data_IF_966362207347
#
_entry.id   IF_966362207347
#
_cell.length_a   1.000
_cell.length_b   1.000
_cell.length_c   1.000
_cell.angle_alpha   90.00
_cell.angle_beta   90.00
_cell.angle_gamma   90.00
#
_symmetry.space_group_name_H-M   'P 1'
#
loop_
_entity.id
_entity.type
_entity.pdbx_description
1 polymer ?
#
# COMPACT_ATOMS: atom_id res chain seq x y z
N UNK A 1 34.02 17.22 -38.25
CA UNK A 1 34.35 18.37 -37.39
C UNK A 1 34.73 17.41 -35.87
N UNK A 2 35.70 17.36 -35.57
CA UNK A 2 36.45 16.39 -34.77
C UNK A 2 36.46 17.31 -33.51
N UNK A 3 36.79 16.88 -32.51
CA UNK A 3 36.78 17.88 -30.88
C UNK A 3 36.00 16.82 -29.59
N UNK A 4 37.07 15.69 -29.06
CA UNK A 4 38.67 15.87 -28.70
C UNK A 4 37.91 15.44 -27.33
N UNK A 5 37.80 14.56 -26.40
CA UNK A 5 37.76 14.36 -24.85
C UNK A 5 39.71 14.99 -24.38
N UNK A 6 39.41 15.18 -23.12
CA UNK A 6 40.33 14.87 -22.68
C UNK A 6 40.22 14.45 -21.26
N UNK A 7 40.50 13.32 -20.99
CA UNK A 7 40.54 12.76 -19.97
C UNK A 7 42.27 12.70 -18.93
N UNK A 8 41.26 13.31 -17.49
CA UNK A 8 42.51 13.45 -16.46
C UNK A 8 43.15 12.10 -15.48
N UNK A 9 44.50 12.17 -15.69
CA UNK A 9 44.35 11.36 -15.26
C UNK A 9 45.06 11.20 -13.36
N UNK A 10 45.28 9.90 -12.69
CA UNK A 10 45.95 9.61 -11.36
C UNK A 10 46.48 10.93 -11.34
N UNK A 11 46.54 10.95 -9.91
CA UNK A 11 47.97 11.07 -9.12
C UNK A 11 47.66 11.36 -7.86
N UNK A 12 48.78 10.14 -7.19
CA UNK A 12 48.66 9.88 -5.95
C UNK A 12 49.68 10.95 -5.29
N UNK A 13 48.90 11.31 -3.97
CA UNK A 13 49.55 11.82 -3.12
C UNK A 13 50.44 11.03 -1.78
N UNK A 14 51.49 10.98 -1.98
CA UNK A 14 52.27 10.23 -0.92
C UNK A 14 52.05 11.23 0.34
N UNK A 15 51.46 10.51 1.43
CA UNK A 15 51.75 11.45 2.27
C UNK A 15 52.44 10.93 3.77
N UNK A 16 53.85 11.33 4.01
CA UNK A 16 54.65 11.29 4.94
C UNK A 16 54.37 11.20 6.24
N UNK A 17 54.48 10.48 6.91
CA UNK A 17 54.45 10.11 8.72
C UNK A 17 54.84 10.87 9.80
N UNK A 18 54.76 10.32 10.77
CA UNK A 18 55.29 11.20 12.00
C UNK A 18 54.57 12.44 12.28
N UNK A 19 53.19 12.19 13.54
CA UNK A 19 53.28 13.17 14.77
C UNK A 19 52.24 12.58 15.06
N UNK A 20 51.07 11.72 14.80
CA UNK A 20 49.74 12.26 15.17
C UNK A 20 49.10 11.07 16.78
N UNK A 21 50.31 10.71 17.24
CA UNK A 21 50.17 9.75 18.17
C UNK A 21 50.13 10.51 19.69
N UNK A 22 49.16 11.99 20.06
CA UNK A 22 48.80 12.19 21.24
C UNK A 22 48.04 13.26 21.57
N UNK A 23 47.03 13.29 20.83
CA UNK A 23 45.91 13.88 20.53
C UNK A 23 44.90 13.18 20.75
N UNK A 24 45.03 11.93 20.36
CA UNK A 24 44.17 10.44 20.29
C UNK A 24 43.26 10.39 21.71
N UNK A 25 44.36 10.77 22.86
CA UNK A 25 43.82 10.59 23.98
C UNK A 25 42.98 10.82 25.13
N UNK A 26 42.89 12.44 24.58
CA UNK A 26 41.75 13.42 25.66
C UNK A 26 40.67 13.79 24.94
N UNK A 27 40.22 12.75 23.36
CA UNK A 27 38.44 13.03 22.96
C UNK A 27 37.68 11.69 23.75
N UNK A 28 38.88 10.56 23.94
CA UNK A 28 38.01 9.50 24.08
C UNK A 28 37.21 9.49 25.40
N UNK A 29 37.56 10.48 26.26
CA UNK A 29 36.75 10.21 27.44
C UNK A 29 35.42 11.44 27.48
N UNK A 30 35.61 12.57 26.62
CA UNK A 30 34.09 12.98 26.27
C UNK A 30 32.91 12.71 25.84
N UNK A 31 33.19 11.40 24.95
CA UNK A 31 32.18 10.90 24.21
C UNK A 31 31.45 9.57 24.96
N UNK A 32 31.64 9.37 25.85
CA UNK A 32 31.21 8.23 26.96
C UNK A 32 29.72 8.65 28.20
N UNK A 33 29.83 9.89 28.17
CA UNK A 33 28.58 11.14 29.14
C UNK A 33 27.61 11.49 28.19
N UNK A 34 26.95 11.07 26.64
CA UNK A 34 25.83 11.76 26.19
C UNK A 34 25.33 10.53 25.49
N UNK A 35 25.11 8.78 25.99
CA UNK A 35 24.59 8.31 25.16
C UNK A 35 22.97 7.93 25.80
N UNK A 36 22.97 8.19 26.64
CA UNK A 36 21.33 7.95 27.68
C UNK A 36 20.60 8.66 27.02
N UNK A 37 20.26 8.81 25.56
CA UNK A 37 19.39 8.82 24.89
C UNK A 37 18.58 7.36 24.81
N UNK A 38 17.60 6.94 25.66
CA UNK A 38 17.06 5.85 25.72
C UNK A 38 15.96 5.99 24.57
N UNK A 39 16.51 5.54 23.32
CA UNK A 39 14.65 5.51 22.42
C UNK A 39 13.48 5.20 23.14
N UNK A 40 12.27 5.89 23.64
CA UNK A 40 11.40 5.49 23.75
C UNK A 40 10.96 4.61 22.54
N UNK A 41 10.73 3.14 23.05
CA UNK A 41 10.00 2.10 22.07
C UNK A 41 9.69 2.19 20.76
N UNK A 42 10.41 1.49 19.98
CA UNK A 42 9.95 0.85 18.82
C UNK A 42 9.04 0.12 19.13
N UNK A 43 7.41 0.48 19.24
CA UNK A 43 6.41 0.21 19.58
C UNK A 43 6.10 -1.12 18.08
N UNK A 44 6.70 -2.03 18.69
CA UNK A 44 5.96 -3.41 17.71
C UNK A 44 4.58 -3.27 16.81
N UNK A 45 4.96 -2.71 15.81
CA UNK A 45 3.64 -2.69 14.76
C UNK A 45 2.84 -3.59 14.97
N UNK A 46 1.83 -3.77 15.55
CA UNK A 46 0.69 -4.42 16.15
C UNK A 46 0.47 -5.21 14.54
N UNK A 47 0.60 -6.19 14.48
CA UNK A 47 0.38 -7.44 13.18
C UNK A 47 -0.86 -7.25 13.63
N UNK A 48 -1.46 -6.00 12.50
CA UNK A 48 -3.23 -6.23 12.51
C UNK A 48 -2.82 -7.78 11.81
N UNK A 49 -3.51 -8.82 12.23
CA UNK A 49 -3.78 -10.17 11.72
C UNK A 49 -4.99 -10.01 10.98
N UNK A 50 -4.85 -10.03 9.48
CA UNK A 50 -5.90 -9.83 9.07
C UNK A 50 -7.07 -10.21 9.73
N UNK A 51 -8.29 -9.44 9.90
CA UNK A 51 -9.58 -10.08 10.02
C UNK A 51 -10.13 -11.25 9.56
N UNK A 52 -10.62 -12.37 10.32
CA UNK A 52 -11.16 -13.59 9.75
C UNK A 52 -11.52 -13.64 8.20
N UNK A 53 -11.33 -13.70 7.33
CA UNK A 53 -11.86 -13.23 5.59
C UNK A 53 -13.10 -13.25 5.92
N UNK A 54 -14.10 -12.37 6.31
CA UNK A 54 -15.67 -12.79 6.15
C UNK A 54 -16.11 -11.51 6.03
N UNK A 55 -17.72 -11.65 5.63
CA UNK A 55 -18.70 -10.43 5.65
C UNK A 55 -18.68 -9.79 6.64
N UNK A 56 -18.68 -8.74 6.68
CA UNK A 56 -19.13 -7.43 7.75
C UNK A 56 -20.79 -8.14 7.95
N UNK A 57 -20.82 -8.17 9.19
CA UNK A 57 -22.13 -8.70 9.42
C UNK A 57 -23.31 -7.76 10.51
N UNK A 58 -22.87 -6.93 10.24
CA UNK A 58 -23.22 -5.32 11.23
C UNK A 58 -23.31 -4.22 9.55
N UNK A 59 -24.76 -4.27 9.34
CA UNK A 59 -25.34 -3.66 7.88
C UNK A 59 -24.59 -2.15 8.10
N UNK A 60 -25.13 -1.18 9.62
CA UNK A 60 -24.92 -0.10 9.71
C UNK A 60 -23.72 0.23 9.29
N UNK A 61 -22.20 -0.34 9.69
CA UNK A 61 -21.14 -0.23 9.02
C UNK A 61 -20.91 0.58 7.67
N UNK A 62 -21.78 -0.02 7.04
CA UNK A 62 -22.16 0.32 5.20
C UNK A 62 -23.28 1.12 5.46
N UNK A 63 -24.49 1.05 5.55
CA UNK A 63 -24.94 1.21 5.31
C UNK A 63 -25.95 2.46 6.02
N UNK A 64 -26.57 3.67 5.93
CA UNK A 64 -27.19 4.15 6.36
C UNK A 64 -28.65 3.58 7.10
N UNK A 65 -29.26 3.61 8.10
CA UNK A 65 -30.15 3.48 8.87
C UNK A 65 -31.49 3.83 8.40
N UNK A 66 -31.47 5.25 7.92
CA UNK A 66 -32.56 6.27 7.37
C UNK A 66 -32.34 7.26 6.22
N UNK A 67 -33.56 6.90 5.79
CA UNK A 67 -33.55 7.19 4.10
C UNK A 67 -35.33 7.59 4.35
N UNK A 68 -35.13 8.84 3.77
CA UNK A 68 -36.86 9.53 3.22
C UNK A 68 -36.85 8.85 1.87
N UNK A 69 -37.59 8.12 0.94
CA UNK A 69 -37.30 7.71 -0.46
C UNK A 69 -36.96 6.39 -0.78
N UNK A 70 -37.04 5.21 0.02
CA UNK A 70 -36.96 3.88 -0.87
C UNK A 70 -35.69 2.84 -0.86
N UNK A 71 -34.47 3.60 -0.94
CA UNK A 71 -33.34 3.45 -1.58
C UNK A 71 -32.12 3.11 -0.17
N UNK A 72 -31.51 2.41 0.34
CA UNK A 72 -30.40 2.05 1.42
C UNK A 72 -28.95 2.48 0.56
N UNK A 73 -29.39 3.66 1.59
CA UNK A 73 -27.62 4.45 0.99
C UNK A 73 -26.32 4.08 1.49
N UNK A 74 -25.37 4.51 1.38
CA UNK A 74 -24.01 4.40 1.89
C UNK A 74 -23.55 5.28 2.73
N UNK A 75 -23.14 4.79 3.95
CA UNK A 75 -22.58 5.80 5.01
C UNK A 75 -21.50 6.57 4.10
N UNK A 76 -20.35 6.33 3.56
CA UNK A 76 -19.69 7.32 2.80
C UNK A 76 -19.62 6.70 0.97
N UNK A 77 -18.99 7.55 0.56
CA UNK A 77 -18.60 7.12 -0.83
C UNK A 77 -18.07 6.01 -1.25
N UNK A 78 -18.19 5.09 -1.84
CA UNK A 78 -17.71 3.39 -2.06
C UNK A 78 -16.30 2.93 -1.39
N UNK A 79 -15.61 4.30 -2.78
CA UNK A 79 -14.38 3.33 -2.25
C UNK A 79 -13.60 4.23 -0.93
N UNK A 80 -14.23 5.23 -0.71
CA UNK A 80 -13.72 6.22 0.61
C UNK A 80 -14.55 4.95 2.09
N UNK A 81 -15.30 4.73 2.07
CA UNK A 81 -15.92 3.59 3.15
C UNK A 81 -15.16 2.80 3.27
N UNK A 82 -14.87 1.66 1.85
CA UNK A 82 -13.71 0.54 1.87
C UNK A 82 -12.22 0.84 2.90
N UNK A 83 -11.57 2.28 2.19
CA UNK A 83 -10.62 2.67 2.82
C UNK A 83 -10.46 2.99 3.99
N UNK A 84 -11.45 3.42 4.43
CA UNK A 84 -11.48 3.98 5.87
C UNK A 84 -10.79 2.76 7.03
N UNK A 85 -11.51 1.48 6.23
CA UNK A 85 -10.73 0.34 7.38
C UNK A 85 -9.71 -0.35 6.72
N UNK A 86 -9.85 -0.55 5.15
CA UNK A 86 -8.62 -1.23 4.51
C UNK A 86 -7.43 -0.53 3.81
N UNK A 87 -6.96 0.41 4.92
CA UNK A 87 -5.90 1.66 4.43
C UNK A 87 -4.96 0.61 3.40
N UNK A 88 -4.48 -0.45 3.80
CA UNK A 88 -3.27 -1.59 3.17
C UNK A 88 -3.43 -1.99 1.34
N UNK A 89 -4.83 -2.17 1.55
CA UNK A 89 -5.18 -2.15 0.21
C UNK A 89 -5.23 -1.35 -1.29
N UNK A 90 -4.42 -0.09 -1.03
CA UNK A 90 -4.63 1.24 -1.99
C UNK A 90 -2.67 0.90 -1.83
N UNK A 91 -1.98 0.54 -1.74
CA UNK A 91 -0.66 0.66 -2.11
C UNK A 91 -0.19 0.11 -3.14
N UNK A 92 1.18 0.38 -3.85
CA UNK A 92 1.94 0.14 -4.91
C UNK A 92 2.00 -1.24 -4.60
N UNK A 93 1.43 -2.10 -5.75
CA UNK A 93 1.02 -3.49 -6.30
C UNK A 93 -0.26 -4.21 -5.84
N UNK A 94 -1.27 -3.23 -5.44
CA UNK A 94 -2.74 -3.57 -5.45
C UNK A 94 -3.33 -3.03 -6.44
N UNK A 95 -4.58 -3.98 -6.94
CA UNK A 95 -5.16 -3.71 -8.23
C UNK A 95 -5.53 -2.40 -8.44
N UNK A 96 -5.51 -1.16 -8.61
CA UNK A 96 -6.12 0.23 -9.21
C UNK A 96 -7.78 0.19 -9.26
N UNK A 97 -8.48 0.96 -8.19
CA UNK A 97 -9.91 1.50 -8.41
C UNK A 97 -10.32 2.89 -9.08
N UNK A 98 -11.12 3.10 -9.31
CA UNK A 98 -11.41 4.75 -9.45
C UNK A 98 -11.15 5.04 -10.87
N UNK A 99 -10.95 3.89 -11.63
CA UNK A 99 -10.38 4.00 -13.11
C UNK A 99 -11.16 3.63 -14.12
N UNK A 100 -11.48 3.93 -15.14
CA UNK A 100 -12.43 3.00 -16.47
C UNK A 100 -11.58 1.86 -16.83
N UNK A 101 -12.29 0.77 -16.89
CA UNK A 101 -11.10 -0.06 -17.39
C UNK A 101 -11.15 0.16 -18.84
N UNK A 102 -10.03 0.11 -19.56
CA UNK A 102 -9.76 0.00 -21.31
C UNK A 102 -9.66 -1.40 -21.62
N UNK A 103 -10.69 -2.62 -20.94
CA UNK A 103 -10.71 -3.79 -21.85
C UNK A 103 -11.93 -3.95 -21.06
N UNK A 104 -13.21 -4.76 -22.30
CA UNK A 104 -14.17 -5.81 -21.77
C UNK A 104 -13.83 -6.52 -19.89
N UNK A 105 -15.37 -6.11 -19.54
CA UNK A 105 -15.31 -6.40 -18.30
C UNK A 105 -16.23 -7.98 -17.73
N UNK A 106 -16.84 -8.44 -19.00
CA UNK A 106 -17.08 -10.09 -18.53
C UNK A 106 -18.57 -9.75 -17.56
N UNK A 107 -19.04 -8.62 -17.87
CA UNK A 107 -20.37 -8.73 -16.82
C UNK A 107 -19.97 -8.65 -15.21
N UNK A 108 -19.10 -8.03 -14.98
CA UNK A 108 -18.54 -7.40 -13.28
C UNK A 108 -19.20 -6.01 -13.71
N UNK A 109 -19.21 -5.66 -12.20
CA UNK A 109 -20.63 -4.40 -12.26
C UNK A 109 -19.50 -3.50 -11.84
N UNK A 110 -19.66 -2.05 -12.24
CA UNK A 110 -18.53 -0.80 -12.39
C UNK A 110 -19.82 0.41 -12.27
N UNK A 111 -19.24 1.81 -11.41
CA UNK A 111 -20.30 2.31 -10.64
C UNK A 111 -20.73 3.08 -11.64
N UNK A 112 -21.40 3.74 -11.68
CA UNK A 112 -22.04 4.81 -12.37
C UNK A 112 -21.02 5.65 -13.28
N UNK A 113 -20.11 5.99 -13.02
CA UNK A 113 -19.20 6.66 -14.14
C UNK A 113 -18.78 5.30 -14.78
N UNK A 114 -19.14 4.20 -15.09
CA UNK A 114 -18.42 3.04 -15.87
C UNK A 114 -16.89 2.88 -14.96
N UNK A 115 -16.05 3.02 -13.65
CA UNK A 115 -15.08 2.86 -13.58
C UNK A 115 -15.20 1.71 -12.36
N UNK A 116 -14.08 0.72 -12.37
CA UNK A 116 -13.79 -0.09 -11.50
C UNK A 116 -13.98 0.36 -10.08
N UNK A 117 -14.22 -0.17 -8.87
CA UNK A 117 -14.07 -0.08 -7.52
C UNK A 117 -13.95 -1.95 -6.87
N UNK A 118 -14.16 -1.67 -5.63
CA UNK A 118 -13.53 -2.36 -4.48
C UNK A 118 -15.19 -3.33 -5.15
N UNK A 119 -16.09 -3.21 -4.70
CA UNK A 119 -16.99 -4.23 -5.43
C UNK A 119 -17.08 -4.55 -6.75
N UNK A 120 -16.40 -4.50 -7.72
CA UNK A 120 -15.89 -4.99 -9.33
C UNK A 120 -15.38 -6.14 -8.81
N UNK A 121 -14.72 -6.44 -8.18
CA UNK A 121 -14.12 -7.73 -7.95
C UNK A 121 -14.68 -8.33 -6.42
N UNK A 122 -14.71 -7.38 -5.52
CA UNK A 122 -15.95 -8.26 -3.91
C UNK A 122 -17.20 -7.94 -4.29
N UNK A 123 -18.00 -8.99 -3.52
CA UNK A 123 -19.53 -9.02 -2.71
C UNK A 123 -19.39 -8.90 -1.74
N UNK A 124 -19.12 -7.40 -1.14
CA UNK A 124 -19.80 -7.54 0.25
C UNK A 124 -20.56 -8.09 1.51
N UNK A 125 -21.47 -8.61 0.45
CA UNK A 125 -22.62 -9.43 0.74
C UNK A 125 -22.36 -11.05 0.62
N UNK A 126 -21.44 -11.41 0.34
CA UNK A 126 -20.68 -12.89 0.52
C UNK A 126 -22.08 -13.94 -0.82
N UNK A 127 -23.12 -13.53 -1.32
CA UNK A 127 -24.12 -14.23 -2.15
C UNK A 127 -23.13 -15.15 -2.66
N UNK A 128 -22.20 -14.94 -3.26
CA UNK A 128 -21.29 -16.75 -3.92
C UNK A 128 -20.92 -16.91 -2.50
N UNK A 129 -20.43 -16.52 -1.15
CA UNK A 129 -19.38 -17.53 -0.31
C UNK A 129 -17.95 -17.64 -0.71
N UNK A 130 -17.29 -17.16 -2.05
CA UNK A 130 -16.21 -17.39 -2.50
C UNK A 130 -14.91 -16.54 -1.40
N UNK A 131 -14.24 -17.37 -1.73
CA UNK A 131 -12.72 -16.74 -0.72
C UNK A 131 -12.56 -15.55 -0.79
N UNK A 132 -12.34 -14.54 0.20
CA UNK A 132 -11.99 -12.74 0.05
C UNK A 132 -12.90 -12.42 -0.22
N UNK A 133 -14.60 -13.47 -0.23
CA UNK A 133 -15.79 -12.50 -1.12
C UNK A 133 -15.90 -11.87 -2.34
N UNK A 134 -14.47 -12.99 -3.37
CA UNK A 134 -14.79 -12.70 -4.80
C UNK A 134 -16.17 -12.62 -5.69
N UNK A 135 -16.00 -12.27 -6.55
CA UNK A 135 -17.15 -12.43 -7.23
C UNK A 135 -17.08 -13.37 -8.60
N UNK A 136 -15.77 -14.53 -8.45
CA UNK A 136 -15.44 -15.55 -9.05
C UNK A 136 -14.57 -16.43 -8.12
N UNK A 137 -14.78 -17.74 -8.69
CA UNK A 137 -14.30 -18.95 -7.39
C UNK A 137 -12.77 -18.90 -7.30
N UNK A 138 -12.16 -18.13 -7.91
CA UNK A 138 -10.34 -17.98 -7.72
C UNK A 138 -10.06 -16.44 -8.46
N UNK A 139 -8.87 -16.06 -8.00
CA UNK A 139 -8.35 -14.74 -8.46
C UNK A 139 -7.77 -15.00 -9.71
N UNK A 140 -7.09 -15.89 -10.12
CA UNK A 140 -6.80 -16.67 -11.48
C UNK A 140 -8.23 -15.95 -12.72
N UNK A 141 -9.37 -16.55 -12.24
CA UNK A 141 -10.61 -16.86 -12.81
C UNK A 141 -11.15 -15.11 -12.84
N UNK A 142 -11.09 -14.49 -11.68
CA UNK A 142 -11.53 -13.15 -11.72
C UNK A 142 -11.13 -12.18 -12.63
N UNK A 143 -9.24 -12.51 -12.76
CA UNK A 143 -8.25 -11.36 -13.29
C UNK A 143 -8.73 -11.86 -14.69
N UNK A 144 -8.86 -13.12 -15.37
CA UNK A 144 -9.30 -13.25 -16.54
C UNK A 144 -10.41 -12.88 -17.19
N UNK A 145 -11.64 -11.96 -16.59
CA UNK A 145 -12.50 -11.69 -16.87
C UNK A 145 -12.34 -10.38 -16.86
N UNK A 146 -10.79 -9.66 -17.49
CA UNK A 146 -10.59 -8.75 -18.13
C UNK A 146 -9.43 -9.05 -18.52
N UNK A 147 -8.82 -9.55 -18.33
CA UNK A 147 -7.31 -9.46 -18.47
C UNK A 147 -7.07 -11.04 -19.55
N UNK A 148 -7.81 -11.68 -20.46
CA UNK A 148 -8.07 -12.76 -21.32
C UNK A 148 -7.14 -13.47 -21.42
N UNK A 149 -5.20 -12.74 -21.79
CA UNK A 149 -4.08 -14.18 -21.52
C UNK A 149 -3.79 -13.64 -20.03
N UNK A 150 -4.24 -14.11 -18.51
CA UNK A 150 -3.73 -13.65 -17.49
C UNK A 150 -3.69 -14.98 -17.18
#
# INVERSE_FOLDING_TARGET
MEGNIPSFVQQGVRIKGESQMKILALIFTVMIFSASCTLPGFKKTTEVKPSEVTAHKDCNMCHLPHKMGGGILLSKPLSELCSSCHQARIGAGEHKVGIKPSMPTEGLPLDTDGKITCITCHDPHGAKGYESLLRAPSFTELCKKCHKNY
#
